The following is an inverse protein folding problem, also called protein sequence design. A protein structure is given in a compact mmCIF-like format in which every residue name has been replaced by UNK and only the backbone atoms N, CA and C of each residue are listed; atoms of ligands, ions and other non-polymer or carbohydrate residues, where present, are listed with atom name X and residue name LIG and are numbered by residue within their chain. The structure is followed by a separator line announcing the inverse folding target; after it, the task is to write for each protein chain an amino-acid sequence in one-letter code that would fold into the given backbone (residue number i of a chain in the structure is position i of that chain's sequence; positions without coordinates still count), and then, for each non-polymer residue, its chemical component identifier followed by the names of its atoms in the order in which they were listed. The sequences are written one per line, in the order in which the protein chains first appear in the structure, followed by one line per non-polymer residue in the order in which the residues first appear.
data_IF_728997910695
#
_entry.id   IF_728997910695
#
_cell.length_a   1.000
_cell.length_b   1.000
_cell.length_c   1.000
_cell.angle_alpha   90.00
_cell.angle_beta   90.00
_cell.angle_gamma   90.00
#
_symmetry.space_group_name_H-M   'P 1'
#
loop_
_entity.id
_entity.type
_entity.pdbx_description
1 polymer ?
#
# COMPACT_ATOMS: atom_id res chain seq x y z
N UNK A 1 0.83 10.01 12.45
CA UNK A 1 1.68 9.24 11.56
C UNK A 1 1.65 8.12 11.76
N UNK A 2 1.50 7.07 11.17
CA UNK A 2 1.27 5.80 11.70
C UNK A 2 2.59 4.75 11.32
N UNK A 3 3.29 3.98 12.12
CA UNK A 3 4.40 3.13 12.24
C UNK A 3 3.93 1.74 12.99
N UNK A 4 4.43 0.85 11.87
CA UNK A 4 4.27 -0.32 12.02
C UNK A 4 5.13 -0.52 13.58
N UNK A 5 4.91 -1.62 14.51
CA UNK A 5 5.77 -1.95 15.61
C UNK A 5 6.93 -3.49 14.99
N UNK A 6 6.33 -4.26 14.07
CA UNK A 6 6.90 -4.77 13.56
C UNK A 6 7.94 -4.84 12.29
N UNK A 7 7.71 -3.61 11.83
CA UNK A 7 8.76 -2.95 11.03
C UNK A 7 9.47 -2.37 11.41
N UNK A 8 9.44 -1.89 12.26
CA UNK A 8 10.64 -0.84 13.26
C UNK A 8 11.19 -2.14 13.87
N UNK A 9 10.67 -3.09 14.71
CA UNK A 9 12.17 -3.89 14.82
C UNK A 9 12.88 -5.08 13.66
N UNK A 10 12.31 -4.88 12.04
CA UNK A 10 13.55 -5.15 11.01
C UNK A 10 14.86 -4.06 11.57
N UNK A 11 14.46 -2.54 11.77
CA UNK A 11 15.89 -1.88 11.77
C UNK A 11 16.47 -1.46 13.32
N UNK A 12 15.69 -1.82 14.02
CA UNK A 12 16.46 -1.25 16.01
C UNK A 12 15.78 -2.59 16.59
N UNK A 13 16.51 -3.71 17.75
CA UNK A 13 15.59 -4.00 18.57
C UNK A 13 14.62 -3.09 19.64
N UNK A 14 13.49 -3.12 19.82
CA UNK A 14 12.99 -2.31 20.31
C UNK A 14 12.63 -3.37 21.75
N UNK A 15 12.15 -2.25 22.56
CA UNK A 15 11.70 -2.80 23.97
C UNK A 15 10.24 -3.30 23.80
N UNK A 16 9.99 -4.36 24.56
CA UNK A 16 8.88 -5.40 24.76
C UNK A 16 7.55 -4.88 25.37
N UNK A 17 7.83 -3.79 25.56
CA UNK A 17 6.52 -2.91 26.31
C UNK A 17 6.23 -1.73 25.26
N UNK A 18 4.77 -1.82 24.83
CA UNK A 18 4.53 -0.84 24.23
C UNK A 18 4.28 0.75 24.43
N UNK A 19 3.90 0.49 26.46
CA UNK A 19 4.49 1.65 26.96
C UNK A 19 5.52 2.37 27.00
N UNK A 20 6.10 1.59 27.44
CA UNK A 20 7.91 1.77 27.09
C UNK A 20 8.18 2.55 25.56
N UNK A 21 7.85 2.14 24.73
CA UNK A 21 8.06 2.62 23.27
C UNK A 21 8.00 4.05 23.29
N UNK A 22 6.44 3.87 23.93
CA UNK A 22 5.49 5.44 23.74
C UNK A 22 6.25 6.89 24.51
N UNK A 23 6.29 6.27 25.69
CA UNK A 23 6.91 7.02 26.71
C UNK A 23 8.66 7.78 26.39
N UNK A 24 9.04 6.40 25.77
CA UNK A 24 10.19 7.03 25.66
C UNK A 24 10.17 8.16 24.00
N UNK A 25 8.95 7.67 23.11
CA UNK A 25 8.80 8.49 21.81
C UNK A 25 8.36 10.06 22.79
N UNK A 26 7.92 10.21 23.18
CA UNK A 26 7.16 11.42 24.54
C UNK A 26 8.24 12.16 25.01
N UNK A 27 9.31 11.67 25.29
CA UNK A 27 10.37 12.13 26.01
C UNK A 27 11.44 12.37 24.83
N UNK A 28 11.45 12.36 23.50
CA UNK A 28 11.60 12.92 22.26
C UNK A 28 10.72 13.98 22.08
N UNK A 29 9.80 14.25 22.52
CA UNK A 29 9.17 15.47 21.81
C UNK A 29 8.21 14.79 20.47
N UNK A 30 8.08 13.75 20.36
CA UNK A 30 7.21 12.46 19.60
C UNK A 30 5.94 12.11 20.07
N UNK A 31 4.67 12.93 20.08
CA UNK A 31 3.22 12.64 20.98
C UNK A 31 3.11 11.58 20.45
N UNK A 32 2.45 10.08 21.09
CA UNK A 32 1.79 9.12 20.45
C UNK A 32 0.35 9.39 21.16
N UNK A 33 -0.56 9.15 19.86
CA UNK A 33 -1.52 9.71 19.87
C UNK A 33 -2.53 8.81 20.01
N UNK A 34 -2.36 7.61 19.30
CA UNK A 34 -2.91 6.56 19.41
C UNK A 34 -2.16 4.71 18.85
N UNK A 35 -2.66 3.99 19.77
CA UNK A 35 -1.98 2.67 19.68
C UNK A 35 -3.15 1.39 19.30
N UNK A 36 -2.76 1.09 18.13
CA UNK A 36 -4.18 0.44 17.40
C UNK A 36 -3.46 -1.18 16.98
N UNK A 37 -3.90 -2.60 17.94
CA UNK A 37 -3.44 -3.50 17.71
C UNK A 37 -4.34 -4.38 16.91
N UNK A 38 -3.37 -4.63 15.56
CA UNK A 38 -4.20 -5.51 14.17
C UNK A 38 -3.75 -7.05 14.39
N UNK A 39 -4.48 -7.81 14.53
CA UNK A 39 -4.16 -9.42 14.43
C UNK A 39 -5.53 -9.85 13.66
N UNK A 40 -5.22 -10.67 12.80
CA UNK A 40 -5.99 -11.60 12.56
C UNK A 40 -6.07 -13.12 13.25
N UNK A 41 -5.86 -12.61 14.68
CA UNK A 41 -5.55 -13.46 15.11
C UNK A 41 -7.10 -14.27 15.71
N UNK A 42 -8.17 -14.87 14.58
CA UNK A 42 -8.90 -15.55 15.17
C UNK A 42 -8.93 -17.06 15.10
N UNK A 43 -9.14 -17.71 15.53
CA UNK A 43 -8.78 -18.99 16.08
C UNK A 43 -10.42 -19.53 14.85
N UNK A 44 -9.45 -20.86 14.12
CA UNK A 44 -10.33 -21.38 13.28
C UNK A 44 -10.77 -20.45 12.00
N UNK A 45 -9.91 -19.38 11.88
CA UNK A 45 -9.82 -19.27 10.32
C UNK A 45 -8.83 -19.43 9.16
N UNK A 46 -8.99 -20.14 8.35
CA UNK A 46 -7.54 -21.05 7.28
C UNK A 46 -7.72 -20.49 6.27
N UNK A 47 -6.49 -20.57 5.39
CA UNK A 47 -6.54 -20.18 3.78
C UNK A 47 -7.31 -21.28 2.80
N UNK A 48 -8.40 -21.26 2.23
CA UNK A 48 -8.55 -22.15 1.77
C UNK A 48 -8.40 -21.62 -0.15
N UNK A 49 -8.93 -22.71 -0.89
CA UNK A 49 -9.27 -22.00 -2.82
C UNK A 49 -10.42 -22.52 -2.80
N UNK A 50 -10.99 -21.48 -3.52
CA UNK A 50 -12.06 -21.37 -4.57
C UNK A 50 -12.35 -22.46 -5.70
N UNK A 51 -12.75 -24.18 -5.51
CA UNK A 51 -12.36 -25.05 -6.43
C UNK A 51 -13.49 -24.87 -7.82
N UNK A 52 -14.77 -24.15 -7.19
CA UNK A 52 -16.07 -24.36 -8.15
C UNK A 52 -16.62 -22.82 -7.95
N UNK A 53 -17.54 -22.42 -8.42
CA UNK A 53 -18.35 -21.69 -8.26
C UNK A 53 -20.00 -21.30 -9.45
N UNK A 54 -20.73 -21.19 -8.58
CA UNK A 54 -22.29 -21.48 -9.19
C UNK A 54 -23.39 -20.64 -8.33
N UNK A 55 -24.11 -20.10 -9.51
CA UNK A 55 -25.34 -19.27 -8.96
C UNK A 55 -26.59 -19.59 -8.16
N UNK A 56 -26.60 -19.26 -6.69
CA UNK A 56 -27.67 -19.85 -5.84
C UNK A 56 -28.91 -20.00 -6.74
N UNK A 57 -29.85 -21.56 -6.48
CA UNK A 57 -31.16 -21.78 -7.31
C UNK A 57 -32.08 -20.55 -6.83
N UNK A 58 -32.13 -19.98 -5.54
CA UNK A 58 -33.42 -19.44 -4.68
C UNK A 58 -32.57 -18.00 -4.85
N UNK A 59 -31.54 -17.46 -5.29
CA UNK A 59 -30.91 -16.17 -4.93
C UNK A 59 -30.38 -15.36 -5.85
N UNK A 60 -30.66 -14.64 -6.55
CA UNK A 60 -29.91 -14.11 -7.38
C UNK A 60 -28.70 -13.13 -7.25
N UNK A 61 -28.14 -12.84 -5.72
CA UNK A 61 -27.29 -12.18 -5.26
C UNK A 61 -26.43 -12.69 -4.43
N UNK A 62 -26.55 -14.29 -4.41
CA UNK A 62 -25.74 -14.97 -4.01
C UNK A 62 -25.24 -16.25 -4.70
N UNK A 63 -24.27 -16.58 -4.49
CA UNK A 63 -23.34 -17.46 -4.76
C UNK A 63 -23.20 -18.75 -4.36
N UNK A 64 -22.78 -20.00 -4.47
CA UNK A 64 -23.06 -21.19 -4.20
C UNK A 64 -21.44 -21.63 -4.48
N UNK A 65 -20.28 -21.69 -3.61
CA UNK A 65 -18.57 -21.84 -3.85
C UNK A 65 -18.56 -23.20 -3.06
N UNK A 66 -18.20 -24.22 -4.16
CA UNK A 66 -17.48 -25.40 -3.35
C UNK A 66 -15.60 -24.74 -3.26
N UNK A 67 -15.52 -25.02 -2.02
CA UNK A 67 -13.82 -24.24 -1.09
C UNK A 67 -13.31 -25.60 -0.90
N UNK A 68 -11.43 -26.04 -0.89
CA UNK A 68 -10.79 -26.56 -0.71
C UNK A 68 -10.32 -26.09 0.45
N UNK A 69 -10.25 -26.76 1.96
CA UNK A 69 -9.47 -25.93 2.94
C UNK A 69 -8.58 -26.80 3.42
N UNK A 70 -7.99 -27.69 2.51
CA UNK A 70 -6.63 -29.14 2.91
C UNK A 70 -7.23 -30.10 3.83
N UNK A 71 -8.92 -30.26 4.11
CA UNK A 71 -9.25 -31.00 5.05
C UNK A 71 -9.24 -32.87 3.59
N UNK A 72 -9.38 -32.48 2.41
CA UNK A 72 -9.69 -33.29 1.82
C UNK A 72 -11.27 -33.67 1.00
N UNK A 73 -12.43 -32.79 1.69
CA UNK A 73 -13.37 -32.79 1.27
C UNK A 73 -13.55 -31.33 0.91
N UNK A 74 -14.31 -31.44 -0.36
CA UNK A 74 -14.98 -30.13 -0.45
C UNK A 74 -15.83 -29.33 0.33
N UNK A 75 -15.89 -28.04 0.77
CA UNK A 75 -16.85 -27.12 1.32
C UNK A 75 -17.44 -26.85 0.66
N UNK A 76 -19.52 -26.70 0.81
CA UNK A 76 -20.01 -25.41 0.46
C UNK A 76 -20.29 -24.64 1.31
N UNK A 77 -19.70 -23.70 0.51
CA UNK A 77 -19.77 -22.00 1.23
C UNK A 77 -21.13 -21.05 0.57
N UNK A 78 -21.77 -20.32 1.11
CA UNK A 78 -22.77 -19.45 0.11
C UNK A 78 -21.91 -18.14 0.66
N UNK A 79 -21.71 -17.06 -0.65
CA UNK A 79 -20.83 -15.97 -0.77
C UNK A 79 -21.96 -15.04 -1.59
N UNK A 80 -22.33 -13.75 -1.21
CA UNK A 80 -22.51 -12.85 -1.98
C UNK A 80 -21.25 -12.02 -2.33
N UNK A 81 -20.28 -12.14 -2.02
CA UNK A 81 -19.39 -11.34 -2.93
C UNK A 81 -19.14 -11.61 -4.12
N UNK A 82 -18.64 -10.43 -5.24
CA UNK A 82 -18.53 -10.59 -6.86
C UNK A 82 -16.38 -10.86 -6.99
N UNK A 83 -16.12 -10.15 -6.42
CA UNK A 83 -14.57 -9.60 -6.19
C UNK A 83 -13.30 -11.16 -7.00
N UNK A 84 -14.27 -12.53 -6.72
CA UNK A 84 -12.95 -13.62 -6.83
C UNK A 84 -13.31 -14.15 -7.91
N UNK A 85 -12.60 -15.48 -8.29
CA UNK A 85 -12.65 -16.28 -9.50
C UNK A 85 -12.15 -17.29 -8.70
N UNK A 86 -12.47 -18.35 -9.33
CA UNK A 86 -12.50 -19.68 -9.43
C UNK A 86 -10.82 -19.94 -9.34
N UNK A 87 -10.08 -20.75 -8.77
CA UNK A 87 -8.96 -20.76 -8.14
C UNK A 87 -8.54 -19.86 -7.39
N UNK A 88 -8.91 -18.79 -6.98
CA UNK A 88 -8.53 -17.39 -6.21
C UNK A 88 -8.63 -18.26 -4.44
N UNK A 89 -7.03 -17.79 -3.83
CA UNK A 89 -7.42 -18.09 -2.40
C UNK A 89 -7.77 -17.00 -1.70
N UNK A 90 -8.56 -17.55 -0.92
CA UNK A 90 -9.47 -16.53 0.26
C UNK A 90 -9.40 -16.90 1.94
N UNK A 91 -9.41 -16.39 2.85
CA UNK A 91 -9.79 -16.67 3.90
C UNK A 91 -10.95 -17.38 4.61
N UNK A 92 -11.22 -18.40 4.87
CA UNK A 92 -12.27 -19.26 5.28
C UNK A 92 -12.32 -19.21 7.08
N UNK A 93 -13.55 -18.82 7.65
CA UNK A 93 -13.58 -19.00 9.01
C UNK A 93 -14.56 -20.26 8.64
N UNK A 94 -14.21 -21.09 9.62
CA UNK A 94 -14.49 -23.02 10.16
C UNK A 94 -15.83 -22.30 10.89
N UNK A 95 -17.03 -23.11 11.12
CA UNK A 95 -17.94 -23.29 11.96
C UNK A 95 -17.17 -23.59 13.62
N UNK A 96 -17.47 -22.55 14.30
CA UNK A 96 -16.92 -22.55 15.87
C UNK A 96 -15.84 -21.11 15.79
N UNK A 97 -15.76 -20.37 14.84
CA UNK A 97 -14.70 -19.13 14.25
C UNK A 97 -15.57 -18.13 14.91
N UNK A 98 -14.95 -17.39 16.24
CA UNK A 98 -15.45 -16.08 16.10
C UNK A 98 -14.80 -14.72 16.19
N UNK A 99 -15.12 -14.01 14.84
CA UNK A 99 -14.51 -13.29 14.47
C UNK A 99 -14.62 -11.93 15.44
N UNK A 100 -13.57 -11.17 14.78
CA UNK A 100 -13.23 -9.87 15.30
C UNK A 100 -14.96 -8.80 15.85
N UNK A 101 -15.84 -9.19 14.78
CA UNK A 101 -16.99 -8.14 15.00
C UNK A 101 -17.67 -9.07 16.07
N UNK A 102 -17.81 -9.99 17.38
CA UNK A 102 -18.49 -10.83 18.13
C UNK A 102 -19.13 -11.90 16.98
N UNK A 103 -18.79 -12.08 15.56
CA UNK A 103 -19.84 -13.32 15.24
C UNK A 103 -19.65 -14.26 15.33
N UNK A 104 -20.17 -15.44 16.09
CA UNK A 104 -19.30 -16.51 15.86
C UNK A 104 -20.29 -17.45 14.79
N UNK A 105 -19.20 -18.01 13.97
CA UNK A 105 -19.28 -18.53 12.90
C UNK A 105 -20.16 -20.18 13.03
N UNK A 106 -21.23 -20.73 12.52
CA UNK A 106 -22.07 -21.92 12.53
C UNK A 106 -22.36 -21.97 11.09
N UNK A 107 -22.40 -23.92 11.10
CA UNK A 107 -23.52 -23.94 9.85
C UNK A 107 -25.15 -23.51 9.99
N UNK A 108 -25.30 -23.21 8.72
CA UNK A 108 -26.06 -22.38 8.82
C UNK A 108 -27.13 -22.96 7.10
N UNK A 109 -28.55 -22.92 6.81
CA UNK A 109 -28.97 -22.76 5.79
C UNK A 109 -29.65 -21.43 5.12
N UNK A 110 -28.87 -21.26 4.00
CA UNK A 110 -28.94 -19.99 3.77
C UNK A 110 -29.80 -20.32 2.18
N UNK A 111 -31.07 -20.03 2.20
CA UNK A 111 -32.29 -20.01 0.98
C UNK A 111 -32.45 -21.50 0.54
N UNK A 112 -32.34 -22.94 1.34
CA UNK A 112 -32.19 -23.90 0.93
C UNK A 112 -31.42 -24.43 0.54
N UNK A 113 -30.03 -23.61 1.06
CA UNK A 113 -28.86 -24.03 0.64
C UNK A 113 -27.68 -24.43 1.63
N UNK A 114 -27.07 -25.43 1.87
CA UNK A 114 -26.42 -25.41 3.16
C UNK A 114 -24.80 -24.23 3.29
N UNK A 115 -24.16 -24.10 4.08
CA UNK A 115 -23.33 -22.90 4.50
C UNK A 115 -22.78 -23.59 5.25
N UNK A 116 -21.13 -24.59 5.26
CA UNK A 116 -20.34 -24.92 6.50
C UNK A 116 -19.32 -23.81 6.85
N UNK A 117 -19.85 -22.69 6.80
CA UNK A 117 -18.73 -21.32 7.37
C UNK A 117 -18.88 -20.21 6.71
N UNK A 118 -18.04 -19.40 6.49
CA UNK A 118 -17.77 -17.93 6.07
C UNK A 118 -16.53 -17.53 5.06
N UNK A 119 -16.60 -17.35 3.80
CA UNK A 119 -15.53 -16.35 3.27
C UNK A 119 -15.28 -14.85 3.77
N UNK A 120 -13.96 -14.27 4.13
CA UNK A 120 -14.17 -13.55 4.72
C UNK A 120 -13.45 -12.33 4.24
N UNK A 121 -13.85 -10.95 4.74
CA UNK A 121 -13.06 -9.81 3.96
C UNK A 121 -12.32 -9.18 4.85
N UNK A 122 -11.15 -8.06 4.47
CA UNK A 122 -10.46 -7.27 5.12
C UNK A 122 -11.24 -6.82 6.73
N UNK A 123 -12.82 -6.51 6.43
CA UNK A 123 -13.34 -5.98 7.63
C UNK A 123 -13.89 -7.00 8.70
N UNK A 124 -13.78 -8.39 8.10
CA UNK A 124 -14.40 -8.96 8.75
C UNK A 124 -13.38 -9.67 9.58
N UNK A 125 -12.17 -9.59 9.34
CA UNK A 125 -10.73 -10.36 9.55
C UNK A 125 -10.23 -9.33 10.60
N UNK A 126 -10.25 -7.98 10.96
CA UNK A 126 -10.26 -6.56 11.63
C UNK A 126 -8.74 -6.36 10.96
N UNK A 127 -8.70 -6.35 9.76
CA UNK A 127 -7.06 -6.45 8.61
C UNK A 127 -7.21 -5.23 8.25
N UNK A 128 -8.42 -4.48 7.68
CA UNK A 128 -8.49 -3.32 7.50
C UNK A 128 -10.16 -2.91 6.74
N UNK A 129 -9.90 -1.43 6.77
CA UNK A 129 -11.26 -1.03 6.11
C UNK A 129 -11.69 -1.36 4.66
N UNK A 130 -11.73 -1.79 3.91
CA UNK A 130 -12.05 -2.10 2.78
C UNK A 130 -13.05 -3.38 2.44
N UNK A 131 -14.44 -2.43 2.41
CA UNK A 131 -15.65 -3.28 2.30
C UNK A 131 -15.70 -3.67 0.97
N UNK A 132 -15.02 -3.77 -0.11
CA UNK A 132 -15.09 -4.20 -1.76
C UNK A 132 -15.25 -5.67 -1.98
N UNK A 133 -14.81 -6.25 -1.39
CA UNK A 133 -15.43 -7.97 -0.90
C UNK A 133 -14.73 -8.95 -0.42
N UNK A 134 -13.99 -9.66 -0.62
CA UNK A 134 -13.57 -11.14 -0.37
C UNK A 134 -12.13 -10.66 -0.29
N UNK A 135 -11.22 -10.65 0.88
CA UNK A 135 -9.63 -10.86 0.81
C UNK A 135 -9.01 -11.68 0.04
N UNK A 136 -8.24 -11.28 -1.04
CA UNK A 136 -7.81 -12.36 -2.15
C UNK A 136 -5.95 -12.15 -1.97
N UNK A 137 -5.82 -13.79 -1.48
CA UNK A 137 -4.61 -13.78 -0.81
C UNK A 137 -3.36 -14.18 -2.21
N UNK A 138 -2.17 -14.53 -1.49
CA UNK A 138 -1.17 -14.81 -2.89
C UNK A 138 -1.63 -16.08 -2.99
N UNK A 139 -1.17 -16.37 -4.36
CA UNK A 139 -1.59 -17.71 -5.20
C UNK A 139 -0.34 -18.88 -4.61
N UNK A 140 0.84 -18.13 -3.71
CA UNK A 140 1.87 -18.58 -3.11
C UNK A 140 1.56 -19.23 -1.63
N UNK A 141 0.18 -18.70 -0.94
CA UNK A 141 -0.35 -18.94 0.25
C UNK A 141 -0.60 -20.52 0.17
N UNK A 142 -0.42 -21.26 1.52
CA UNK A 142 -0.84 -22.83 1.58
C UNK A 142 -2.03 -22.96 2.18
N UNK A 143 -2.86 -23.93 1.53
CA UNK A 143 -4.44 -24.08 1.68
C UNK A 143 -4.38 -24.61 3.25
N UNK A 144 -5.41 -24.52 3.96
CA UNK A 144 -5.45 -25.23 5.46
C UNK A 144 -4.61 -24.19 6.57
N UNK A 145 -3.37 -23.54 6.00
CA UNK A 145 -2.61 -22.51 6.84
C UNK A 145 -3.87 -21.87 7.83
N UNK A 146 -3.32 -21.50 8.89
CA UNK A 146 -3.49 -20.49 9.63
C UNK A 146 -3.55 -18.96 9.00
N UNK A 147 -4.88 -18.39 9.36
CA UNK A 147 -4.90 -16.58 8.41
C UNK A 147 -3.80 -16.08 9.16
N UNK A 148 -3.43 -16.43 10.46
CA UNK A 148 -2.23 -15.85 11.79
C UNK A 148 -1.12 -15.81 10.61
N UNK A 149 -0.73 -16.50 10.31
CA UNK A 149 0.83 -17.75 9.39
C UNK A 149 1.04 -16.47 8.88
N UNK A 150 0.03 -15.74 8.03
CA UNK A 150 0.16 -14.71 6.75
C UNK A 150 -0.07 -13.60 7.58
N UNK A 151 -0.50 -13.55 8.42
CA UNK A 151 -1.13 -12.07 8.84
C UNK A 151 -0.89 -12.09 10.56
N UNK A 152 0.84 -11.99 10.80
CA UNK A 152 1.02 -12.29 12.45
C UNK A 152 0.04 -10.58 12.83
N UNK A 153 -0.20 -11.02 14.28
CA UNK A 153 -0.18 -9.66 15.21
C UNK A 153 0.74 -8.24 15.04
N UNK A 154 -0.12 -7.13 14.99
CA UNK A 154 1.24 -6.22 14.48
C UNK A 154 0.30 -4.94 15.59
N UNK A 155 1.44 -4.67 16.21
CA UNK A 155 0.95 -3.07 16.30
C UNK A 155 1.50 -1.92 15.58
N UNK A 156 0.54 -1.04 15.55
CA UNK A 156 0.25 0.51 15.13
C UNK A 156 0.11 1.45 15.84
N UNK A 157 1.55 2.15 15.62
CA UNK A 157 1.52 3.66 16.64
C UNK A 157 1.15 4.89 15.94
N UNK A 158 0.23 5.45 15.94
CA UNK A 158 -0.09 6.85 14.99
C UNK A 158 0.76 7.77 16.19
N UNK A 159 1.52 8.10 15.59
CA UNK A 159 2.32 9.48 16.60
C UNK A 159 2.47 10.86 15.70
N UNK A 160 2.29 12.31 16.23
CA UNK A 160 2.43 13.24 15.64
C UNK A 160 4.13 13.51 15.67
N UNK A 161 4.14 14.06 14.25
CA UNK A 161 5.45 14.75 13.88
C UNK A 161 5.51 16.08 13.51
N UNK A 162 6.02 16.91 14.46
CA UNK A 162 6.67 18.64 14.23
C UNK A 162 7.10 18.81 12.95
N UNK A 163 6.49 19.53 12.46
CA UNK A 163 6.89 20.38 10.91
C UNK A 163 8.68 20.39 11.08
N UNK A 164 9.56 20.34 12.03
CA UNK A 164 10.63 20.59 12.25
C UNK A 164 11.49 19.31 12.29
N UNK A 165 10.97 18.10 12.35
CA UNK A 165 11.31 17.01 12.68
C UNK A 165 11.12 15.86 11.24
N UNK A 166 11.29 16.45 10.40
CA UNK A 166 10.51 15.97 9.05
C UNK A 166 11.77 14.36 9.30
N UNK A 167 12.87 14.21 9.21
CA UNK A 167 13.97 13.09 9.50
C UNK A 167 12.66 11.97 10.23
N UNK A 168 11.80 12.10 10.80
CA UNK A 168 11.09 11.04 11.28
C UNK A 168 9.27 10.68 10.51
N UNK A 169 9.41 11.17 9.45
CA UNK A 169 8.43 10.53 8.72
C UNK A 169 8.89 9.44 7.53
N UNK A 170 9.27 8.69 8.39
CA UNK A 170 9.74 6.86 7.81
C UNK A 170 10.21 5.97 9.16
N UNK A 171 10.15 5.13 8.42
CA UNK A 171 10.67 3.53 9.19
C UNK A 171 11.99 3.89 10.13
N UNK A 172 12.80 4.11 9.01
CA UNK A 172 14.76 3.76 9.14
C UNK A 172 14.51 5.42 9.85
N UNK A 173 13.91 6.42 9.99
CA UNK A 173 14.07 7.86 10.20
C UNK A 173 14.07 7.51 12.16
N UNK A 174 12.31 7.12 12.06
CA UNK A 174 12.15 6.90 14.04
C UNK A 174 12.96 5.41 14.38
N UNK A 175 13.23 5.03 13.49
CA UNK A 175 13.95 3.30 14.39
C UNK A 175 15.45 4.21 14.59
N UNK A 176 16.06 4.89 14.13
CA UNK A 176 17.24 5.52 14.61
C UNK A 176 16.94 6.71 15.79
N UNK A 177 15.84 7.01 15.71
CA UNK A 177 15.65 8.34 17.05
C UNK A 177 15.73 6.87 17.91
N UNK A 178 14.45 6.07 18.03
CA UNK A 178 14.83 5.13 19.03
C UNK A 178 16.43 4.36 19.28
N UNK A 179 16.81 4.58 18.15
CA UNK A 179 18.51 3.38 18.52
C UNK A 179 19.30 4.53 19.90
N UNK A 180 19.30 6.12 18.90
CA UNK A 180 19.68 7.37 20.24
C UNK A 180 19.00 7.22 21.20
N UNK A 181 17.91 7.04 21.54
CA UNK A 181 17.32 7.22 22.98
C UNK A 181 17.52 5.76 23.47
N UNK A 182 17.67 4.99 23.00
CA UNK A 182 17.65 3.52 23.81
C UNK A 182 19.31 3.22 24.03
N UNK A 183 20.14 4.00 22.78
CA UNK A 183 21.96 3.36 23.04
C UNK A 183 22.21 2.07 22.10
N UNK A 184 21.33 1.64 21.87
CA UNK A 184 21.02 0.10 20.82
C UNK A 184 21.41 0.53 19.40
N UNK A 185 21.95 -0.75 18.96
CA UNK A 185 22.65 -0.46 17.15
C UNK A 185 21.30 -0.57 16.23
N UNK A 186 21.71 0.46 15.52
CA UNK A 186 20.35 0.07 14.20
C UNK A 186 21.09 -0.77 13.53
N UNK A 187 19.65 -1.88 12.41
CA UNK A 187 20.50 -3.19 11.74
C UNK A 187 20.71 -2.51 10.57
N UNK A 188 22.00 -2.92 10.01
CA UNK A 188 22.52 -2.85 8.93
C UNK A 188 21.37 -2.71 7.77
N UNK A 189 21.90 -1.69 7.09
CA UNK A 189 20.84 -1.45 6.41
C UNK A 189 21.67 -1.94 4.84
N UNK A 190 20.74 -2.32 3.63
CA UNK A 190 21.08 -3.39 2.41
C UNK A 190 22.69 -2.34 1.98
N UNK A 191 23.37 -3.11 1.76
CA UNK A 191 24.73 -2.22 1.04
C UNK A 191 24.35 -1.80 -0.39
N UNK A 192 24.98 -0.63 -0.89
CA UNK A 192 25.27 0.43 -1.59
C UNK A 192 25.96 -1.03 -3.00
N UNK A 193 24.25 -1.15 -3.83
CA UNK A 193 25.51 -2.09 -5.21
C UNK A 193 25.92 -0.91 -5.64
N UNK A 194 27.05 -1.29 -6.46
CA UNK A 194 28.02 -0.61 -7.27
C UNK A 194 27.88 -0.31 -8.53
N UNK A 195 26.21 0.33 -8.57
CA UNK A 195 25.94 0.36 -10.36
C UNK A 195 26.24 1.67 -10.88
N UNK A 196 26.92 1.44 -12.31
CA UNK A 196 27.03 2.56 -13.03
C UNK A 196 26.45 3.84 -13.16
N UNK A 197 26.76 4.76 -12.96
CA UNK A 197 25.73 6.11 -12.72
C UNK A 197 26.38 6.48 -14.26
N UNK A 198 25.08 6.92 -15.23
CA UNK A 198 25.46 7.59 -16.40
C UNK A 198 25.02 9.04 -16.17
N UNK A 199 25.19 10.08 -16.40
CA UNK A 199 25.38 11.38 -16.37
C UNK A 199 24.23 11.74 -17.94
N UNK A 200 23.87 11.10 -18.67
CA UNK A 200 23.22 11.39 -19.71
C UNK A 200 22.04 11.26 -19.57
N UNK A 201 20.92 12.15 -20.06
CA UNK A 201 19.41 11.68 -20.14
C UNK A 201 18.56 12.69 -19.53
N UNK A 202 19.21 13.06 -18.58
CA UNK A 202 18.54 14.71 -17.34
C UNK A 202 18.83 15.63 -17.79
N UNK A 203 18.34 16.74 -17.61
CA UNK A 203 19.08 18.24 -17.66
C UNK A 203 17.87 18.73 -16.86
N UNK A 204 18.69 19.09 -15.75
CA UNK A 204 18.23 20.15 -14.58
C UNK A 204 18.84 21.49 -14.79
N UNK A 205 17.54 22.09 -15.38
CA UNK A 205 17.91 23.62 -15.42
C UNK A 205 17.92 24.68 -14.62
N UNK A 206 17.11 24.15 -13.27
CA UNK A 206 16.99 25.05 -11.91
C UNK A 206 17.69 24.45 -10.85
N UNK A 207 18.80 24.19 -11.13
CA UNK A 207 20.06 23.58 -9.93
C UNK A 207 19.83 24.19 -8.54
N UNK A 208 19.38 25.65 -8.05
CA UNK A 208 19.05 25.96 -6.96
C UNK A 208 17.86 25.23 -6.40
N UNK A 209 17.22 24.97 -6.77
CA UNK A 209 15.59 24.51 -6.07
C UNK A 209 15.55 23.20 -6.67
N UNK A 210 16.77 22.23 -7.00
CA UNK A 210 17.08 21.27 -7.14
C UNK A 210 17.93 20.75 -7.26
N UNK A 211 19.10 20.56 -6.52
CA UNK A 211 20.24 20.24 -6.85
C UNK A 211 20.59 18.79 -7.28
N UNK A 212 19.50 17.89 -6.96
CA UNK A 212 19.79 16.19 -7.27
C UNK A 212 19.02 15.85 -7.97
N UNK A 213 18.87 15.17 -8.34
CA UNK A 213 17.79 14.29 -9.52
C UNK A 213 18.59 13.19 -10.37
N UNK A 214 17.89 12.02 -9.98
CA UNK A 214 17.92 10.96 -9.94
C UNK A 214 16.95 10.18 -11.23
N UNK A 215 17.14 9.34 -11.88
CA UNK A 215 16.32 8.68 -13.11
C UNK A 215 17.00 7.67 -13.25
N UNK A 216 15.89 6.34 -13.24
CA UNK A 216 16.56 4.79 -13.62
C UNK A 216 15.35 4.50 -14.47
N UNK A 217 15.68 3.81 -15.97
CA UNK A 217 14.88 3.31 -16.79
C UNK A 217 14.99 1.75 -16.51
N UNK A 218 14.02 0.78 -16.56
CA UNK A 218 13.59 -0.61 -16.18
C UNK A 218 12.89 -1.07 -17.31
N UNK A 219 13.25 -1.62 -17.73
CA UNK A 219 12.50 -2.38 -19.30
C UNK A 219 11.63 -3.63 -18.80
N UNK A 220 11.01 -3.95 -19.67
CA UNK A 220 10.12 -5.44 -19.14
C UNK A 220 9.81 -5.85 -18.13
N UNK A 221 8.89 -4.37 -17.61
CA UNK A 221 8.11 -4.82 -16.05
C UNK A 221 6.63 -5.47 -16.03
N UNK A 222 6.09 -6.20 -15.87
CA UNK A 222 4.75 -6.87 -15.98
C UNK A 222 3.99 -5.91 -15.05
N UNK A 223 3.21 -4.88 -14.93
CA UNK A 223 2.02 -4.37 -14.47
C UNK A 223 1.16 -4.91 -13.59
N UNK A 224 0.77 -5.32 -12.08
CA UNK A 224 0.17 -6.47 -11.81
C UNK A 224 -0.14 -6.09 -10.25
N UNK A 225 -1.04 -6.58 -9.24
CA UNK A 225 -1.01 -6.72 -7.84
C UNK A 225 0.59 -7.20 -7.45
N UNK A 226 0.61 -6.48 -6.34
CA UNK A 226 1.83 -6.36 -5.14
C UNK A 226 1.78 -7.60 -4.89
N UNK A 227 2.45 -8.30 -4.41
CA UNK A 227 3.27 -9.20 -3.67
C UNK A 227 2.51 -8.76 -2.12
N UNK A 228 1.89 -10.36 -1.60
CA UNK A 228 1.53 -9.97 -0.57
C UNK A 228 1.93 -9.00 0.89
N UNK A 229 3.58 -9.76 1.29
CA UNK A 229 4.08 -9.22 1.58
C UNK A 229 4.52 -7.49 1.80
N UNK A 230 4.27 -6.76 0.60
CA UNK A 230 4.44 -5.13 0.14
C UNK A 230 2.93 -5.09 0.38
N UNK A 231 1.68 -5.12 -0.06
CA UNK A 231 0.75 -4.88 0.41
C UNK A 231 0.41 -4.93 1.82
N UNK A 232 1.15 -5.62 2.53
CA UNK A 232 0.68 -5.84 3.83
C UNK A 232 1.17 -4.29 5.17
N UNK A 233 2.61 -4.36 4.37
CA UNK A 233 3.34 -2.90 4.88
C UNK A 233 3.32 -1.90 4.28
N UNK A 234 2.35 -1.62 3.14
CA UNK A 234 2.11 -0.09 2.78
C UNK A 234 0.22 0.03 3.45
N UNK A 235 -0.60 -1.27 3.72
CA UNK A 235 -1.54 -1.22 4.19
C UNK A 235 -1.22 -1.05 5.75
N UNK A 236 -0.50 -1.29 6.45
CA UNK A 236 -0.46 -1.29 7.81
C UNK A 236 -0.39 0.37 8.46
N UNK A 237 0.19 0.98 7.44
CA UNK A 237 0.71 2.66 7.77
C UNK A 237 -0.78 3.63 6.98
N UNK A 238 -1.74 2.42 6.63
CA UNK A 238 -2.92 3.67 5.97
C UNK A 238 -2.64 4.04 4.91
N UNK A 239 -1.89 3.48 3.61
CA UNK A 239 -1.32 3.53 2.35
C UNK A 239 -2.31 2.35 1.66
N UNK A 240 -3.25 2.62 0.72
CA UNK A 240 -4.07 1.56 0.06
C UNK A 240 -2.92 1.39 -1.30
N UNK A 241 -3.37 -0.11 -1.19
CA UNK A 241 -2.94 -0.65 -2.23
C UNK A 241 -3.19 -0.52 -4.18
N UNK A 242 -2.61 -0.54 -4.77
CA UNK A 242 -3.32 -0.05 -5.98
C UNK A 242 -2.51 -0.87 -7.11
N UNK A 243 -1.11 -1.24 -7.29
CA UNK A 243 -0.31 -2.12 -8.38
C UNK A 243 1.13 -1.97 -7.61
N UNK A 244 2.03 -2.80 -8.44
CA UNK A 244 3.20 -3.40 -7.92
C UNK A 244 4.29 -2.26 -8.08
N UNK A 245 4.05 -1.59 -8.73
CA UNK A 245 4.50 0.10 -8.87
C UNK A 245 4.77 1.38 -8.48
N UNK A 246 3.41 1.19 -7.69
CA UNK A 246 3.05 2.82 -7.12
C UNK A 246 3.20 1.86 -5.72
N UNK A 247 2.95 0.55 -5.34
CA UNK A 247 3.30 0.08 -4.30
C UNK A 247 4.34 0.01 -3.68
N UNK A 248 5.67 -0.48 -4.75
CA UNK A 248 7.27 -0.17 -4.39
C UNK A 248 7.91 1.07 -4.37
N UNK A 249 6.66 2.30 -4.97
CA UNK A 249 7.67 3.39 -4.56
C UNK A 249 7.13 4.09 -3.40
N UNK A 250 6.04 3.95 -2.86
CA UNK A 250 5.33 4.24 -1.29
C UNK A 250 6.03 3.47 -0.26
N UNK A 251 6.00 2.49 -0.71
CA UNK A 251 7.31 1.62 0.67
C UNK A 251 8.23 2.13 0.58
N UNK A 252 9.24 2.14 -0.60
CA UNK A 252 10.51 3.41 -0.51
C UNK A 252 10.30 4.35 0.37
N UNK A 253 9.10 4.82 0.27
CA UNK A 253 9.01 6.61 0.89
C UNK A 253 8.57 6.23 2.14
N UNK A 254 7.59 5.08 2.74
CA UNK A 254 7.45 5.09 4.00
C UNK A 254 9.13 4.42 4.83
N UNK A 255 9.53 3.54 3.92
CA UNK A 255 10.85 3.16 4.33
C UNK A 255 11.51 3.90 4.84
N UNK A 256 12.49 5.17 3.83
CA UNK A 256 13.77 5.65 3.85
C UNK A 256 13.70 7.20 4.17
N UNK A 257 12.22 7.97 3.60
CA UNK A 257 11.51 8.97 3.44
C UNK A 257 12.08 9.15 1.95
N UNK A 258 12.65 8.24 0.92
CA UNK A 258 13.03 8.46 -0.39
C UNK A 258 11.51 8.79 -1.00
N UNK A 259 10.83 10.05 -1.63
CA UNK A 259 10.24 10.10 -2.63
C UNK A 259 11.00 9.61 -3.83
N UNK A 260 10.36 8.60 -4.44
CA UNK A 260 10.33 7.89 -5.97
C UNK A 260 9.21 7.82 -6.71
N UNK A 261 9.21 8.02 -8.10
CA UNK A 261 8.00 7.97 -8.51
C UNK A 261 8.31 7.26 -9.47
N UNK A 262 7.93 6.41 -10.19
CA UNK A 262 8.09 5.47 -11.32
C UNK A 262 7.07 5.79 -12.77
N UNK A 263 7.31 5.54 -13.82
CA UNK A 263 6.57 6.21 -15.04
C UNK A 263 7.27 5.21 -16.87
N UNK A 264 5.90 5.23 -17.34
CA UNK A 264 5.80 4.69 -18.55
C UNK A 264 7.21 5.23 -19.84
N UNK A 265 7.56 4.51 -19.95
CA UNK A 265 8.49 5.36 -21.54
C UNK A 265 7.83 6.17 -22.41
N UNK A 266 7.29 4.72 -23.17
CA UNK A 266 5.88 5.03 -24.43
C UNK A 266 5.42 6.39 -24.76
N UNK A 267 4.82 7.01 -23.82
CA UNK A 267 4.52 8.76 -23.72
C UNK A 267 5.45 9.75 -23.22
N UNK A 268 6.88 9.30 -23.21
CA UNK A 268 7.97 10.40 -23.81
C UNK A 268 7.91 10.56 -25.14
N UNK A 269 7.20 11.70 -25.75
CA UNK A 269 7.14 12.10 -27.23
C UNK A 269 8.54 12.17 -27.76
N UNK A 270 9.40 11.50 -29.05
CA UNK A 270 10.16 11.92 -29.62
C UNK A 270 11.43 12.25 -29.38
N UNK A 271 11.00 13.93 -28.17
CA UNK A 271 12.90 14.28 -27.51
C UNK A 271 13.04 13.66 -26.16
N UNK A 272 14.39 12.70 -26.92
CA UNK A 272 15.14 12.52 -26.08
C UNK A 272 15.88 12.85 -24.49
N UNK A 273 14.96 13.98 -23.82
CA UNK A 273 15.53 14.69 -23.07
C UNK A 273 14.22 15.16 -21.81
N UNK A 274 13.86 14.65 -20.68
CA UNK A 274 13.23 15.16 -19.63
C UNK A 274 13.94 16.99 -18.83
N UNK A 275 12.86 17.49 -18.93
CA UNK A 275 13.41 18.76 -18.31
C UNK A 275 12.89 19.28 -17.49
N UNK A 276 13.29 20.06 -15.68
CA UNK A 276 12.94 20.03 -14.76
C UNK A 276 13.06 21.87 -14.54
N UNK A 277 11.70 22.72 -14.86
CA UNK A 277 11.49 24.27 -14.95
C UNK A 277 10.51 24.74 -14.40
N UNK A 278 10.71 26.43 -14.03
CA UNK A 278 9.75 26.41 -13.39
C UNK A 278 8.27 26.62 -14.23
N UNK A 279 7.28 27.19 -13.60
CA UNK A 279 5.66 26.61 -14.31
C UNK A 279 5.57 28.50 -14.77
N UNK A 280 5.09 28.24 -16.30
CA UNK A 280 4.97 29.35 -17.06
C UNK A 280 3.43 30.05 -16.66
N UNK A 281 3.13 31.52 -16.57
CA UNK A 281 1.97 31.99 -15.89
C UNK A 281 1.15 31.23 -16.99
N UNK A 282 0.48 30.90 -17.90
CA UNK A 282 -0.45 30.30 -18.66
C UNK A 282 -0.40 28.93 -18.94
N UNK A 283 0.41 28.20 -18.34
CA UNK A 283 0.12 26.48 -18.39
C UNK A 283 -1.09 26.06 -17.82
N UNK A 284 -1.76 25.05 -18.12
CA UNK A 284 -2.65 24.02 -18.04
C UNK A 284 -2.17 23.34 -17.67
N UNK A 285 -2.13 22.83 -16.28
CA UNK A 285 -2.05 21.49 -15.87
C UNK A 285 -3.44 20.26 -15.38
N UNK A 286 -3.74 19.25 -15.54
CA UNK A 286 -4.67 18.25 -15.23
C UNK A 286 -3.95 16.96 -14.58
N UNK A 287 -4.44 17.26 -12.82
CA UNK A 287 -3.92 16.28 -11.97
C UNK A 287 -4.92 15.05 -11.82
N UNK A 288 -4.22 13.94 -11.61
CA UNK A 288 -5.15 12.44 -11.18
C UNK A 288 -6.18 12.70 -10.62
N UNK A 289 -6.63 13.53 -9.51
CA UNK A 289 -8.14 13.73 -9.42
C UNK A 289 -8.98 14.50 -9.97
N UNK A 290 -8.72 14.59 -11.39
CA UNK A 290 -9.33 15.14 -12.22
C UNK A 290 -9.15 16.51 -12.63
N UNK A 291 -9.32 16.93 -11.26
CA UNK A 291 -9.12 18.78 -11.33
C UNK A 291 -8.16 19.36 -12.08
N UNK A 292 -8.53 20.62 -12.94
CA UNK A 292 -7.92 21.45 -13.79
C UNK A 292 -7.75 22.07 -13.39
N UNK A 293 -6.25 23.02 -12.76
CA UNK A 293 -6.01 24.36 -12.53
C UNK A 293 -5.35 25.08 -13.67
N UNK A 294 -5.74 26.74 -13.68
CA UNK A 294 -5.97 27.49 -14.43
C UNK A 294 -4.91 28.54 -13.76
N UNK A 295 -4.14 29.70 -14.33
CA UNK A 295 -3.51 30.64 -13.73
C UNK A 295 -4.27 32.06 -13.81
N UNK A 296 -5.45 31.87 -13.50
CA UNK A 296 -6.35 32.80 -13.85
C UNK A 296 -7.34 33.11 -12.50
N UNK A 297 -7.06 32.74 -10.79
CA UNK A 297 -7.90 33.23 -9.48
C UNK A 297 -7.28 34.20 -9.05
N UNK A 298 -7.15 35.47 -8.97
CA UNK A 298 -6.59 36.74 -8.96
C UNK A 298 -6.63 36.70 -7.09
N UNK A 299 -5.24 36.14 -7.14
CA UNK A 299 -4.59 35.77 -5.81
C UNK A 299 -3.18 35.85 -6.10
N UNK A 300 -2.42 37.10 -5.44
CA UNK A 300 -1.09 37.48 -5.88
C UNK A 300 -0.28 36.63 -6.90
N UNK A 301 0.09 36.91 -8.11
CA UNK A 301 1.43 36.79 -9.04
C UNK A 301 2.60 36.62 -8.50
N UNK A 302 2.60 36.96 -7.17
CA UNK A 302 3.85 36.44 -6.59
C UNK A 302 4.18 34.93 -6.33
N UNK A 303 2.90 34.01 -5.93
CA UNK A 303 3.12 33.02 -6.07
C UNK A 303 2.89 31.98 -6.96
N UNK A 304 1.91 32.04 -7.92
CA UNK A 304 2.31 31.42 -9.11
C UNK A 304 3.42 31.19 -9.81
N UNK A 305 4.39 32.21 -10.07
CA UNK A 305 5.56 32.13 -10.72
C UNK A 305 6.26 30.94 -10.12
N UNK A 306 5.93 30.30 -8.70
CA UNK A 306 7.05 29.55 -7.90
C UNK A 306 6.86 28.11 -8.30
N UNK A 307 5.60 27.65 -9.03
CA UNK A 307 5.31 26.32 -9.01
C UNK A 307 6.57 25.50 -10.15
N UNK A 308 6.38 24.76 -9.82
CA UNK A 308 7.66 23.79 -10.52
C UNK A 308 7.31 22.41 -11.15
N UNK A 309 7.81 22.33 -12.71
CA UNK A 309 7.00 21.24 -13.50
C UNK A 309 8.11 20.45 -14.23
N UNK A 310 8.21 19.33 -13.98
CA UNK A 310 9.18 17.85 -14.77
C UNK A 310 8.17 18.13 -16.05
N UNK A 311 9.02 18.38 -17.36
CA UNK A 311 8.65 17.92 -18.63
C UNK A 311 9.41 17.24 -19.55
N UNK A 312 8.69 16.93 -20.40
CA UNK A 312 9.61 16.11 -21.74
C UNK A 312 9.40 17.14 -22.89
N UNK A 313 10.10 17.89 -23.35
CA UNK A 313 10.24 18.14 -24.54
C UNK A 313 9.12 20.16 -24.51
N UNK A 314 8.88 20.81 -25.07
CA UNK A 314 7.70 21.66 -24.58
C UNK A 314 6.42 21.29 -24.00
N UNK A 315 5.89 20.16 -22.99
CA UNK A 315 5.16 20.35 -22.59
C UNK A 315 5.60 19.67 -21.32
N UNK A 316 4.49 20.43 -20.03
CA UNK A 316 4.45 19.83 -18.52
C UNK A 316 4.14 18.28 -18.38
N UNK A 317 4.77 17.56 -17.51
CA UNK A 317 4.19 16.37 -17.21
C UNK A 317 3.83 16.48 -15.36
N UNK A 318 4.21 17.10 -14.55
CA UNK A 318 4.01 17.03 -13.10
C UNK A 318 4.28 18.37 -12.63
N UNK A 319 3.61 18.81 -11.59
CA UNK A 319 4.62 19.31 -10.51
C UNK A 319 5.62 18.43 -9.32
N UNK A 320 6.66 19.61 -9.68
CA UNK A 320 7.58 18.58 -8.72
C UNK A 320 7.18 18.17 -7.47
N UNK A 321 7.21 17.51 -6.25
CA UNK A 321 7.32 16.72 -5.35
C UNK A 321 5.38 16.92 -4.88
N UNK A 322 4.61 17.36 -5.45
CA UNK A 322 3.41 17.60 -5.31
C UNK A 322 2.29 16.13 -5.59
N UNK A 323 1.99 16.14 -7.22
CA UNK A 323 0.77 15.19 -7.86
C UNK A 323 1.40 15.03 -9.36
N UNK A 324 1.19 13.56 -9.62
CA UNK A 324 1.17 13.50 -11.41
C UNK A 324 0.17 14.04 -12.09
N UNK A 325 0.58 14.48 -13.37
CA UNK A 325 -0.52 14.40 -14.58
C UNK A 325 -0.82 13.34 -15.04
N UNK A 326 -2.56 13.53 -15.17
CA UNK A 326 -3.82 12.64 -15.83
C UNK A 326 -3.22 11.95 -17.04
N UNK A 327 -2.56 12.72 -17.89
CA UNK A 327 -2.99 12.48 -19.71
C UNK A 327 -1.54 11.20 -19.81
N UNK A 328 -1.13 10.85 -19.11
CA UNK A 328 0.39 9.92 -19.10
C UNK A 328 0.75 8.82 -18.20
N UNK A 329 -0.35 8.31 -17.92
CA UNK A 329 -0.47 7.23 -16.50
C UNK A 329 -0.36 5.82 -17.42
N UNK A 330 -0.32 5.09 -16.86
CA UNK A 330 -0.52 3.44 -17.29
C UNK A 330 -2.22 3.29 -17.16
N UNK A 331 -2.68 3.58 -18.23
CA UNK A 331 -4.08 3.54 -18.89
C UNK A 331 -4.31 2.17 -19.29
N UNK A 332 -4.81 1.37 -18.92
CA UNK A 332 -6.36 0.14 -19.11
C UNK A 332 -6.47 0.73 -20.57
N UNK A 333 -6.55 0.95 -21.89
CA UNK A 333 -7.35 1.15 -22.53
C UNK A 333 -7.64 -0.70 -23.13
N UNK A 334 -8.56 -1.29 -22.52
CA UNK A 334 -9.31 -2.58 -23.29
C UNK A 334 -9.93 -1.85 -24.57
N UNK A 335 -8.88 -2.16 -26.03
CA UNK A 335 -9.49 -2.22 -27.28
C UNK A 335 -10.73 -3.38 -27.61
N UNK A 336 -11.94 -3.58 -26.93
CA UNK A 336 -12.94 -4.49 -28.34
C UNK A 336 -12.32 -4.11 -29.47
#
# INVERSE_FOLDING_TARGET
MKFSVNWLREFVDLPKNLEEIAELLTRAGVETENIETRSANVEEVIVSQIAASSRHPNADRLTVCEVDDGSGTKRQIVCGATNYKVGDKVPLALPGAKLPNGTEIRKSKLRGVESEGMLCSPIELGLGEDASGLLILSPDAKVGAPISDLFPADTILDVEITPNRGDLLSHFGLAREIAALTGKKLKSTPRDAKIPVRKTGVTIISTRECPFFSARKIDNVRVGPSPQWLREKIESVGIRSINNIVDISNFVMARWRKISRARRQNLLVKTRQLRRRRSRARGWDRRRDGWRRNGRHRFDEKYFARGRILSAGERSQNRARIKSAERRELSFRARC
#
